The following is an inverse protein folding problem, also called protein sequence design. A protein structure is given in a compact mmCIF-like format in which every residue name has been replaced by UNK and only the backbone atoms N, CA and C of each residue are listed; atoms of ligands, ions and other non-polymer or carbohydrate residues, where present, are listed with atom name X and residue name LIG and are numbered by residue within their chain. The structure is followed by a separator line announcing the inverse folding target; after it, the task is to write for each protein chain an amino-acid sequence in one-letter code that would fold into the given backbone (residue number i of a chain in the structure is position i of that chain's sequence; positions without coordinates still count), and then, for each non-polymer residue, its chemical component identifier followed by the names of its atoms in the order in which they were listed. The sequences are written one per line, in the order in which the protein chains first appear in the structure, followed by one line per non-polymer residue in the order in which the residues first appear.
data_IF_750552851870
#
_entry.id   IF_750552851870
#
_cell.length_a   1.000
_cell.length_b   1.000
_cell.length_c   1.000
_cell.angle_alpha   90.00
_cell.angle_beta   90.00
_cell.angle_gamma   90.00
#
_symmetry.space_group_name_H-M   'P 1'
#
loop_
_entity.id
_entity.type
_entity.pdbx_description
1 polymer ?
#
# COMPACT_ATOMS: atom_id res chain seq x y z
N UNK A 1 21.73 -2.31 -14.16
CA UNK A 1 20.43 -2.83 -13.93
C UNK A 1 20.00 -1.33 -13.13
N UNK A 2 19.15 -0.31 -13.57
CA UNK A 2 19.25 0.73 -13.14
C UNK A 2 17.41 1.03 -12.67
N UNK A 3 16.46 0.08 -13.20
CA UNK A 3 15.15 0.21 -13.32
C UNK A 3 14.45 -0.24 -12.12
N UNK A 4 14.86 -0.98 -10.80
CA UNK A 4 14.10 -0.51 -9.89
C UNK A 4 13.41 0.93 -9.08
N UNK A 5 15.13 1.87 -9.19
CA UNK A 5 14.19 2.98 -8.87
C UNK A 5 13.68 3.97 -9.58
N UNK A 6 13.01 4.12 -10.81
CA UNK A 6 12.43 4.39 -11.98
C UNK A 6 10.79 3.60 -11.46
N UNK A 7 10.90 2.29 -10.39
CA UNK A 7 9.34 1.72 -10.42
C UNK A 7 8.72 1.92 -9.09
N UNK A 8 9.57 2.41 -8.18
CA UNK A 8 9.53 2.55 -7.10
C UNK A 8 8.17 3.67 -6.44
N UNK A 9 9.18 4.71 -7.40
CA UNK A 9 8.05 6.27 -7.62
C UNK A 9 6.92 5.85 -8.36
N UNK A 10 6.92 5.17 -9.35
CA UNK A 10 5.71 5.25 -10.15
C UNK A 10 4.61 4.49 -8.93
N UNK A 11 5.10 2.92 -8.50
CA UNK A 11 4.20 2.61 -7.64
C UNK A 11 3.41 3.00 -7.13
N UNK A 12 4.62 4.08 -5.85
CA UNK A 12 3.79 5.07 -4.89
C UNK A 12 2.73 6.00 -5.53
N UNK A 13 3.19 6.63 -6.41
CA UNK A 13 1.94 7.64 -7.41
C UNK A 13 0.74 6.78 -7.81
N UNK A 14 0.60 5.60 -8.41
CA UNK A 14 -0.14 4.58 -8.47
C UNK A 14 -0.87 4.44 -7.27
N UNK A 15 -0.56 3.88 -6.18
CA UNK A 15 -1.24 3.27 -5.67
C UNK A 15 -1.94 4.49 -4.14
N UNK A 16 -1.42 5.49 -4.37
CA UNK A 16 -1.62 6.77 -3.79
C UNK A 16 -2.67 7.21 -4.66
N UNK A 17 -3.41 7.22 -5.64
CA UNK A 17 -4.35 7.33 -6.82
C UNK A 17 -5.20 6.70 -6.44
N UNK A 18 -4.95 5.02 -6.50
CA UNK A 18 -6.38 3.83 -5.97
C UNK A 18 -6.73 4.26 -4.41
N UNK A 19 -5.73 4.47 -3.67
CA UNK A 19 -5.99 4.71 -2.27
C UNK A 19 -7.02 5.57 -1.92
N UNK A 20 -6.77 6.75 -2.72
CA UNK A 20 -7.93 7.96 -3.00
C UNK A 20 -8.93 7.43 -3.18
N UNK A 21 -9.14 6.77 -4.24
CA UNK A 21 -10.84 6.37 -4.84
C UNK A 21 -11.05 5.97 -3.31
N UNK A 22 -11.13 5.27 -2.45
CA UNK A 22 -11.20 4.67 -1.32
C UNK A 22 -11.27 5.57 0.11
N UNK A 23 -10.34 6.89 0.01
CA UNK A 23 -10.67 7.72 0.76
C UNK A 23 -9.17 7.79 2.05
N UNK A 24 -8.71 6.33 1.21
CA UNK A 24 -7.10 6.04 2.27
C UNK A 24 -5.90 7.25 2.31
N UNK A 25 -4.97 7.13 3.16
CA UNK A 25 -4.55 7.77 3.21
C UNK A 25 -3.16 6.99 3.13
N UNK A 26 -2.00 7.40 2.07
CA UNK A 26 -0.86 6.95 1.82
C UNK A 26 0.10 7.70 3.25
N UNK A 27 1.08 7.24 3.83
CA UNK A 27 2.13 8.14 4.64
C UNK A 27 3.57 7.10 4.82
N UNK A 28 4.19 8.21 4.19
CA UNK A 28 5.90 7.27 4.56
C UNK A 28 6.29 7.22 5.49
N UNK A 29 6.97 6.40 6.48
CA UNK A 29 7.67 6.14 7.38
C UNK A 29 8.91 6.99 7.08
N UNK A 30 9.90 6.74 8.49
CA UNK A 30 10.93 7.45 8.52
C UNK A 30 12.12 5.99 7.71
N UNK A 31 11.71 4.60 7.92
CA UNK A 31 12.12 3.89 7.07
C UNK A 31 12.16 3.88 5.84
N UNK A 32 13.27 3.35 5.20
CA UNK A 32 12.88 3.52 3.71
C UNK A 32 12.05 1.91 3.38
N UNK A 33 11.06 1.97 2.10
CA UNK A 33 9.85 1.08 2.00
C UNK A 33 9.12 0.65 3.58
N UNK A 34 8.86 1.88 3.78
CA UNK A 34 7.91 1.37 4.92
C UNK A 34 6.61 2.58 4.79
N UNK A 35 5.35 2.01 4.82
CA UNK A 35 4.00 3.62 4.54
C UNK A 35 2.98 2.98 5.76
N UNK A 36 2.14 3.71 6.18
CA UNK A 36 0.89 3.52 6.46
C UNK A 36 0.28 4.10 5.65
N UNK A 37 -1.03 2.88 5.58
CA UNK A 37 -1.99 3.25 5.12
C UNK A 37 -3.58 3.07 5.99
N UNK A 38 -3.96 4.63 6.25
CA UNK A 38 -4.71 5.01 7.06
C UNK A 38 -6.53 4.77 6.51
N UNK A 39 -6.99 4.46 6.84
CA UNK A 39 -8.76 4.21 6.58
C UNK A 39 -9.60 5.42 6.83
N UNK A 40 -10.70 5.95 6.70
CA UNK A 40 -11.62 6.88 7.01
C UNK A 40 -12.42 6.42 8.45
N UNK A 41 -12.32 5.40 8.77
CA UNK A 41 -12.11 4.35 10.13
C UNK A 41 -11.35 4.40 11.14
N UNK A 42 -10.22 4.84 10.57
CA UNK A 42 -8.61 5.37 11.82
C UNK A 42 -7.70 3.99 11.80
N UNK A 43 -8.52 2.67 11.22
CA UNK A 43 -7.78 1.44 11.17
C UNK A 43 -6.16 1.98 10.00
N UNK A 44 -5.52 1.20 10.89
CA UNK A 44 -4.02 1.56 10.45
C UNK A 44 -3.38 0.19 9.51
N UNK A 45 -3.12 0.27 8.17
CA UNK A 45 -2.14 -0.68 7.27
C UNK A 45 -0.78 -0.36 7.42
N UNK A 46 -0.12 -1.39 7.93
CA UNK A 46 1.46 -1.17 7.95
C UNK A 46 2.02 -1.86 6.47
N UNK A 47 2.53 -0.95 5.43
CA UNK A 47 2.90 -2.01 3.87
C UNK A 47 4.60 -1.48 4.20
N UNK A 48 4.53 -2.66 4.07
CA UNK A 48 6.46 -2.72 4.09
C UNK A 48 7.00 -3.58 2.36
N UNK A 49 8.38 -3.53 2.30
CA UNK A 49 8.97 -4.26 1.59
C UNK A 49 10.78 -4.50 1.36
N UNK A 50 10.96 -5.63 2.15
CA UNK A 50 12.63 -5.98 1.50
C UNK A 50 13.20 -5.73 0.57
N UNK A 51 12.33 -6.56 -0.46
CA UNK A 51 12.85 -6.30 -1.57
C UNK A 51 11.96 -6.11 -2.42
N UNK A 52 11.86 -5.22 -3.62
CA UNK A 52 10.19 -4.95 -4.46
C UNK A 52 10.06 -5.69 -5.52
N UNK A 53 9.37 -6.47 -6.15
CA UNK A 53 7.90 -6.31 -5.55
C UNK A 53 6.94 -6.86 -4.47
N UNK A 54 7.81 -7.56 -3.51
CA UNK A 54 7.29 -7.99 -2.52
C UNK A 54 6.92 -7.38 -1.42
N UNK A 55 5.41 -7.06 -1.40
CA UNK A 55 5.29 -5.96 -0.37
C UNK A 55 4.45 -6.62 0.95
N UNK A 56 4.92 -6.52 1.79
CA UNK A 56 3.89 -7.17 2.83
C UNK A 56 2.85 -5.98 3.78
N UNK A 57 1.35 -5.97 3.64
CA UNK A 57 0.42 -5.60 4.68
C UNK A 57 -0.09 -6.25 5.56
N UNK A 58 0.22 -5.42 6.56
CA UNK A 58 -0.04 -6.37 8.29
C UNK A 58 -1.18 -5.13 8.69
N UNK A 59 -2.24 -5.50 9.18
CA UNK A 59 -3.20 -4.69 10.07
C UNK A 59 -2.13 -3.89 11.56
N UNK A 60 -2.87 -2.70 11.71
CA UNK A 60 -1.55 -2.59 12.98
C UNK A 60 -3.32 -2.49 13.90
N UNK A 61 -3.52 -3.78 14.99
CA UNK A 61 -4.63 -3.55 15.91
C UNK A 61 -4.42 -2.13 16.32
N UNK A 62 -5.41 -1.53 16.15
CA UNK A 62 -5.51 0.24 17.14
C UNK A 62 -6.93 -0.15 17.06
N UNK A 63 -7.03 -1.12 18.28
CA UNK A 63 -8.21 -1.04 19.45
C UNK A 63 -8.98 -2.63 18.60
N UNK A 64 -10.63 -2.55 18.86
CA UNK A 64 -11.16 -3.78 17.88
C UNK A 64 -11.52 -3.66 16.70
N UNK A 65 -10.57 -4.94 15.86
CA UNK A 65 -10.82 -5.27 14.41
C UNK A 65 -12.95 -5.25 14.28
N UNK A 66 -12.58 -4.31 13.48
CA UNK A 66 -14.11 -4.67 12.96
C UNK A 66 -14.48 -5.28 11.68
N UNK A 67 -15.69 -5.71 10.96
CA UNK A 67 -15.74 -6.42 9.40
C UNK A 67 -15.65 -5.66 8.98
N UNK A 68 -16.00 -3.91 8.91
CA UNK A 68 -15.08 -2.90 7.77
C UNK A 68 -13.86 -3.10 7.87
N UNK A 69 -12.85 -3.31 9.03
CA UNK A 69 -11.43 -3.65 8.72
C UNK A 69 -11.10 -4.72 7.39
N UNK A 70 -11.95 -5.68 7.32
CA UNK A 70 -11.20 -6.58 6.99
C UNK A 70 -11.75 -6.37 5.21
N UNK A 71 -12.93 -5.33 4.94
CA UNK A 71 -13.13 -4.97 3.91
C UNK A 71 -12.37 -3.91 2.72
N UNK A 72 -11.58 -3.02 4.06
CA UNK A 72 -10.85 -2.40 3.71
C UNK A 72 -9.11 -3.07 3.19
N UNK A 73 -8.71 -4.19 4.16
CA UNK A 73 -7.72 -4.90 3.95
C UNK A 73 -7.78 -5.56 2.44
N UNK A 74 -8.83 -6.16 2.10
CA UNK A 74 -9.35 -6.99 0.95
C UNK A 74 -8.92 -5.81 -0.20
N UNK A 75 -9.58 -4.70 -0.10
CA UNK A 75 -9.71 -3.35 -1.31
C UNK A 75 -7.66 -3.27 -1.09
N UNK A 76 -7.26 -2.94 0.05
CA UNK A 76 -5.44 -2.56 -0.36
C UNK A 76 -4.75 -3.77 -0.85
N UNK A 77 -5.10 -4.72 -0.45
CA UNK A 77 -4.29 -5.82 -1.07
C UNK A 77 -4.93 -5.79 -2.91
N UNK A 78 -6.16 -5.74 -3.30
CA UNK A 78 -6.40 -5.73 -4.64
C UNK A 78 -5.70 -4.63 -5.28
N UNK A 79 -5.64 -3.56 -4.10
CA UNK A 79 -4.88 -1.98 -4.94
C UNK A 79 -3.35 -2.42 -5.64
N UNK A 80 -2.91 -2.71 -4.35
CA UNK A 80 -1.59 -3.09 -4.59
C UNK A 80 -0.83 -3.90 -5.34
N UNK A 81 -1.50 -4.90 -5.89
CA UNK A 81 -1.48 -6.04 -6.22
C UNK A 81 -1.81 -5.38 -7.67
N UNK A 82 -2.77 -4.82 -8.05
CA UNK A 82 -2.60 -4.21 -9.04
C UNK A 82 -2.00 -3.09 -9.66
N UNK A 83 -1.46 -1.88 -8.58
CA UNK A 83 0.00 -1.26 -8.91
C UNK A 83 1.01 -2.06 -9.71
N UNK A 84 1.12 -3.04 -8.76
CA UNK A 84 2.50 -3.97 -9.36
C UNK A 84 2.50 -4.58 -10.33
N UNK A 85 1.21 -4.93 -10.51
CA UNK A 85 1.36 -5.69 -12.35
C UNK A 85 1.13 -4.39 -13.36
N UNK A 86 0.88 -3.44 -12.99
CA UNK A 86 1.01 -2.63 -13.88
C UNK A 86 1.74 -2.07 -14.26
N UNK A 87 3.01 -1.81 -13.38
CA UNK A 87 4.30 -1.38 -13.39
C UNK A 87 5.32 -2.83 -14.10
N UNK A 88 4.90 -3.83 -13.75
CA UNK A 88 5.76 -4.61 -14.47
C UNK A 88 5.23 -5.04 -16.25
N UNK A 89 4.23 -4.99 -16.35
CA UNK A 89 3.82 -5.20 -17.21
C UNK A 89 4.33 -3.57 -18.38
N UNK A 90 4.58 -2.66 -17.98
CA UNK A 90 5.14 -1.59 -18.30
C UNK A 90 6.63 -1.41 -18.35
N UNK A 91 7.31 -2.64 -17.98
CA UNK A 91 9.20 -2.72 -18.04
C UNK A 91 9.52 -3.36 -18.54
#
# INVERSE_FOLDING_TARGET
MNTTSTLIPEFEKLLREKLQLNNCRLKKRKQENNYEIITPAKDVFLMSWCEFPEINLIYQPVGVRREQTVVYERAIRSHIKFCVSSIQNNS
#
